data_IF_079841809807
#
_entry.id   IF_079841809807
#
_cell.length_a   1.000
_cell.length_b   1.000
_cell.length_c   1.000
_cell.angle_alpha   90.00
_cell.angle_beta   90.00
_cell.angle_gamma   90.00
#
_symmetry.space_group_name_H-M   'P 1'
#
loop_
_entity.id
_entity.type
_entity.pdbx_description
1 polymer ?
#
# COMPACT_ATOMS: atom_id res chain seq x y z
N UNK A 1 18.58 -21.16 8.52
CA UNK A 1 19.12 -19.70 9.86
C UNK A 1 17.51 -18.50 9.02
N UNK A 2 16.40 -18.95 10.30
CA UNK A 2 15.66 -17.77 9.62
C UNK A 2 15.94 -16.94 10.74
N UNK A 3 16.37 -15.56 10.15
CA UNK A 3 16.27 -13.88 10.98
C UNK A 3 15.09 -13.66 11.58
N UNK A 4 14.87 -14.25 12.93
CA UNK A 4 13.79 -13.93 13.55
C UNK A 4 14.34 -12.08 13.89
N UNK A 5 13.46 -11.61 12.88
CA UNK A 5 13.55 -9.91 13.02
C UNK A 5 13.24 -10.05 14.67
N UNK A 6 14.12 -8.87 15.09
CA UNK A 6 13.88 -9.09 16.37
C UNK A 6 12.93 -8.31 17.26
N UNK A 7 12.26 -8.72 18.37
CA UNK A 7 11.05 -8.88 18.84
C UNK A 7 10.61 -7.37 18.78
N UNK A 8 11.94 -6.54 19.59
CA UNK A 8 11.91 -5.12 19.82
C UNK A 8 11.78 -4.02 18.08
N UNK A 9 12.39 -4.71 17.19
CA UNK A 9 12.12 -4.10 16.01
C UNK A 9 10.34 -3.95 15.44
N UNK A 10 9.93 -5.09 15.97
CA UNK A 10 8.19 -5.13 15.96
C UNK A 10 7.55 -4.29 16.65
N UNK A 11 7.88 -4.12 17.82
CA UNK A 11 7.30 -3.43 18.84
C UNK A 11 7.91 -1.93 18.22
N UNK A 12 8.99 -1.51 18.07
CA UNK A 12 8.96 -0.08 18.12
C UNK A 12 8.54 0.21 16.59
N UNK A 13 8.74 -0.67 15.68
CA UNK A 13 7.83 -0.31 14.84
C UNK A 13 6.21 0.29 14.76
N UNK A 14 5.58 -0.77 15.41
CA UNK A 14 4.04 -0.52 15.82
C UNK A 14 4.01 0.62 16.67
N UNK A 15 4.82 1.40 17.60
CA UNK A 15 4.69 2.48 17.95
C UNK A 15 4.93 3.40 17.23
N UNK A 16 6.05 3.52 16.04
CA UNK A 16 5.61 4.10 14.81
C UNK A 16 4.44 4.26 13.90
N UNK A 17 3.72 3.28 13.66
CA UNK A 17 2.66 3.57 12.73
C UNK A 17 1.37 3.57 13.87
N UNK A 18 1.60 3.94 14.81
CA UNK A 18 -0.09 4.44 15.86
C UNK A 18 0.17 5.90 16.38
N UNK A 19 1.71 6.20 16.18
CA UNK A 19 1.71 7.77 16.27
C UNK A 19 2.00 8.43 15.02
N UNK A 20 2.03 7.72 13.67
CA UNK A 20 2.19 8.19 13.19
C UNK A 20 0.40 8.46 12.52
N UNK A 21 -0.41 7.29 12.58
CA UNK A 21 -1.99 7.62 12.43
C UNK A 21 -2.58 8.33 13.21
N UNK A 22 -1.79 8.78 14.14
CA UNK A 22 -2.65 9.73 14.99
C UNK A 22 -2.25 11.12 14.35
N UNK A 23 -1.15 11.48 13.92
CA UNK A 23 -0.41 12.75 13.49
C UNK A 23 -1.19 13.08 12.76
N UNK A 24 -1.40 12.46 11.36
CA UNK A 24 -1.85 12.20 9.99
C UNK A 24 -3.52 12.65 9.88
N UNK A 25 -4.24 12.10 11.44
CA UNK A 25 -5.46 12.13 11.36
C UNK A 25 -5.70 13.87 11.70
N UNK A 26 -4.92 14.11 12.93
CA UNK A 26 -4.63 15.77 13.44
C UNK A 26 -4.15 16.49 12.29
N UNK A 27 -3.41 16.23 11.35
CA UNK A 27 -3.31 17.14 9.82
C UNK A 27 -3.95 17.08 9.20
N UNK A 28 -4.93 15.63 9.09
CA UNK A 28 -6.12 16.09 7.83
C UNK A 28 -7.04 17.34 8.12
N UNK A 29 -7.24 16.95 10.08
CA UNK A 29 -8.51 18.04 10.18
C UNK A 29 -7.76 19.33 10.05
N UNK A 30 -6.59 19.79 10.24
CA UNK A 30 -5.52 21.13 9.92
C UNK A 30 -6.09 21.78 8.46
N UNK A 31 -5.54 20.52 7.73
CA UNK A 31 -6.02 20.84 5.83
C UNK A 31 -7.13 20.82 5.98
N UNK A 32 -7.96 20.46 6.39
CA UNK A 32 -9.68 20.71 6.15
C UNK A 32 -10.13 21.99 6.92
N UNK A 33 -9.87 22.54 8.19
CA UNK A 33 -10.15 23.70 8.22
C UNK A 33 -9.41 25.21 7.39
N UNK A 34 -8.21 24.57 6.64
CA UNK A 34 -7.17 25.75 6.00
C UNK A 34 -8.36 25.79 4.73
N UNK A 35 -9.32 24.71 4.25
CA UNK A 35 -9.88 24.62 3.08
C UNK A 35 -9.05 23.50 1.80
N UNK A 36 -8.14 23.17 2.50
CA UNK A 36 -7.13 22.33 1.48
C UNK A 36 -7.65 20.77 1.47
N UNK A 37 -8.67 20.86 0.50
CA UNK A 37 -9.58 19.70 0.75
C UNK A 37 -8.84 18.43 0.01
N UNK A 38 -8.06 18.37 -0.90
CA UNK A 38 -7.39 17.33 -1.59
C UNK A 38 -6.39 16.75 -0.37
N UNK A 39 -5.70 17.57 0.13
CA UNK A 39 -4.23 17.72 1.10
C UNK A 39 -4.49 16.80 2.40
N UNK A 40 -5.93 17.30 2.68
CA UNK A 40 -6.96 16.56 3.66
C UNK A 40 -7.33 15.15 3.40
N UNK A 41 -7.83 14.80 2.06
CA UNK A 41 -7.81 13.28 2.12
C UNK A 41 -6.97 12.70 1.91
N UNK A 42 -5.41 13.12 1.04
CA UNK A 42 -4.46 12.65 0.64
C UNK A 42 -3.72 12.01 2.39
N UNK A 43 -3.79 12.86 3.31
CA UNK A 43 -3.04 12.65 4.20
C UNK A 43 -4.14 11.83 5.33
N UNK A 44 -5.57 11.91 5.27
CA UNK A 44 -6.20 10.96 5.43
C UNK A 44 -6.33 9.50 5.39
N UNK A 45 -6.03 9.35 3.48
CA UNK A 45 -5.93 7.90 3.20
C UNK A 45 -4.31 7.46 4.12
N UNK A 46 -3.35 8.01 4.25
CA UNK A 46 -2.23 7.73 4.72
C UNK A 46 -2.26 7.34 6.28
N UNK A 47 -2.95 8.23 6.88
CA UNK A 47 -3.92 7.77 8.30
C UNK A 47 -4.29 6.49 8.73
N UNK A 48 -5.15 6.10 7.98
CA UNK A 48 -5.80 5.16 7.87
C UNK A 48 -5.31 3.82 7.36
N UNK A 49 -4.45 3.99 5.61
CA UNK A 49 -3.22 3.01 6.04
C UNK A 49 -2.39 2.42 7.24
N UNK A 50 -1.79 3.46 7.47
CA UNK A 50 -0.88 3.76 8.55
C UNK A 50 -1.89 3.24 9.93
N UNK A 51 -3.17 3.05 10.21
CA UNK A 51 -3.90 2.05 11.10
C UNK A 51 -4.02 0.67 10.63
N UNK A 52 -4.13 0.42 9.44
CA UNK A 52 -4.14 -0.98 8.87
C UNK A 52 -3.14 -1.66 9.12
N UNK A 53 -2.00 -1.26 8.87
CA UNK A 53 -0.69 -1.35 9.07
C UNK A 53 -0.41 -1.80 10.33
N UNK A 54 -0.78 -0.94 11.18
CA UNK A 54 -0.44 -1.16 12.76
C UNK A 54 -1.68 -2.66 13.30
N UNK A 55 -2.99 -2.54 12.80
CA UNK A 55 -3.60 -3.65 13.48
C UNK A 55 -3.67 -4.59 12.65
N UNK A 56 -2.60 -4.84 11.34
CA UNK A 56 -2.36 -6.18 10.90
C UNK A 56 -1.11 -7.06 11.55
N UNK A 57 0.06 -5.52 11.74
CA UNK A 57 0.97 -6.29 12.82
C UNK A 57 0.29 -6.57 14.04
N UNK A 58 -0.48 -5.96 14.96
CA UNK A 58 -0.86 -6.43 16.04
C UNK A 58 -1.29 -8.28 15.96
N UNK A 59 -2.39 -8.35 14.98
CA UNK A 59 -2.93 -9.43 14.49
C UNK A 59 -1.53 -10.44 15.03
N UNK A 60 -0.82 -10.43 13.97
CA UNK A 60 0.33 -10.93 13.49
C UNK A 60 1.38 -11.55 15.15
N UNK A 61 0.86 -10.35 16.01
CA UNK A 61 1.41 -11.06 17.31
C UNK A 61 0.46 -11.66 18.24
N UNK A 62 -0.66 -11.54 17.73
CA UNK A 62 -1.82 -12.16 18.48
C UNK A 62 -2.09 -14.04 18.79
N UNK A 63 -1.53 -14.77 19.49
CA UNK A 63 -2.13 -15.81 19.75
C UNK A 63 -3.39 -16.34 19.72
N UNK A 64 -4.39 -15.92 20.69
CA UNK A 64 -5.69 -16.18 20.52
C UNK A 64 -6.21 -15.46 19.26
N UNK A 65 -7.27 -16.88 19.22
CA UNK A 65 -8.33 -16.74 17.60
C UNK A 65 -9.03 -15.83 17.81
N UNK A 66 -10.20 -16.01 18.95
CA UNK A 66 -11.33 -14.62 19.25
C UNK A 66 -10.75 -12.99 19.16
N UNK A 67 -9.18 -13.39 19.76
CA UNK A 67 -8.44 -11.47 19.01
C UNK A 67 -8.31 -11.45 17.75
N UNK A 68 -7.77 -12.64 16.79
CA UNK A 68 -7.90 -12.67 15.78
C UNK A 68 -8.73 -12.08 15.20
N UNK A 69 -10.03 -12.79 15.08
CA UNK A 69 -10.99 -12.51 14.72
C UNK A 69 -11.68 -10.93 14.64
N UNK A 70 -11.80 -10.68 15.77
CA UNK A 70 -11.81 -9.11 16.36
C UNK A 70 -10.89 -8.17 15.53
N UNK A 71 -9.52 -8.11 15.51
CA UNK A 71 -8.54 -7.72 14.53
C UNK A 71 -8.79 -7.73 13.09
N UNK A 72 -9.23 -9.16 12.46
CA UNK A 72 -9.52 -8.97 10.92
C UNK A 72 -11.04 -8.10 10.62
N UNK A 73 -11.84 -8.03 11.51
CA UNK A 73 -12.81 -7.76 11.74
C UNK A 73 -12.39 -6.35 11.24
N UNK A 74 -11.93 -5.24 12.17
CA UNK A 74 -11.13 -4.17 12.39
C UNK A 74 -10.37 -4.03 10.81
N UNK A 75 -9.40 -4.72 10.41
CA UNK A 75 -8.70 -4.56 9.12
C UNK A 75 -9.52 -4.30 7.83
N UNK A 76 -11.10 -4.98 7.61
CA UNK A 76 -11.59 -4.98 6.87
C UNK A 76 -12.53 -3.72 6.89
N UNK A 77 -13.35 -3.63 8.26
CA UNK A 77 -13.83 -2.53 8.40
C UNK A 77 -12.50 -0.84 7.39
N UNK A 78 -11.37 -1.15 8.12
CA UNK A 78 -10.26 0.05 7.63
C UNK A 78 -10.06 0.03 6.38
N UNK A 79 -9.68 -1.30 5.69
CA UNK A 79 -9.74 -1.25 3.67
C UNK A 79 -11.10 -0.57 3.67
N UNK A 80 -12.33 -1.18 3.96
CA UNK A 80 -13.28 -0.92 3.38
C UNK A 80 -13.79 0.88 3.59
N UNK A 81 -13.15 1.33 4.58
CA UNK A 81 -13.28 2.85 4.36
C UNK A 81 -12.14 3.70 3.44
N UNK A 82 -11.04 2.94 3.28
CA UNK A 82 -10.07 3.18 2.30
C UNK A 82 -10.52 3.22 0.85
N UNK A 83 -11.81 2.10 0.58
CA UNK A 83 -12.30 1.86 -0.42
C UNK A 83 -13.48 3.34 -0.62
N UNK A 84 -14.33 3.34 0.08
CA UNK A 84 -14.91 4.84 0.14
C UNK A 84 -14.61 6.39 0.12
N UNK A 85 -13.04 6.39 0.34
CA UNK A 85 -12.49 7.44 -0.13
C UNK A 85 -11.53 7.62 -1.43
N UNK A 86 -11.84 6.51 -2.17
CA UNK A 86 -10.46 6.40 -3.17
C UNK A 86 -11.41 7.01 -4.58
N UNK A 87 -10.68 7.41 -5.30
CA UNK A 87 -11.69 7.90 -6.71
C UNK A 87 -11.07 7.02 -8.29
N UNK A 88 -10.16 6.03 -7.45
CA UNK A 88 -9.49 5.10 -8.82
C UNK A 88 -9.94 4.31 -8.54
N UNK A 89 -10.79 3.60 -9.91
CA UNK A 89 -11.60 2.37 -9.89
C UNK A 89 -10.64 1.40 -9.27
N UNK A 90 -9.10 1.15 -10.00
CA UNK A 90 -8.66 0.06 -9.98
C UNK A 90 -7.90 -0.44 -8.16
N UNK A 91 -7.72 0.98 -7.81
CA UNK A 91 -7.70 0.84 -5.96
C UNK A 91 -8.93 0.92 -5.38
N UNK A 92 -10.33 1.23 -6.07
CA UNK A 92 -11.33 0.56 -5.12
C UNK A 92 -11.71 -1.13 -5.07
N UNK A 93 -11.51 -1.24 -6.21
CA UNK A 93 -11.15 -2.37 -6.59
C UNK A 93 -10.31 -3.42 -5.15
N UNK A 94 -9.42 -2.75 -5.60
CA UNK A 94 -8.01 -3.72 -4.55
C UNK A 94 -8.46 -3.57 -3.02
N UNK A 95 -8.83 -1.82 -2.65
CA UNK A 95 -9.28 -1.75 -1.25
C UNK A 95 -10.53 -2.86 -0.91
N UNK A 96 -11.43 -2.49 -1.57
CA UNK A 96 -12.67 -3.98 -1.42
C UNK A 96 -12.47 -5.19 -1.36
N UNK A 97 -11.73 -6.08 -2.38
CA UNK A 97 -10.62 -7.11 -2.39
C UNK A 97 -10.12 -7.38 -1.48
N UNK A 98 -9.39 -5.97 -0.70
CA UNK A 98 -8.79 -6.20 0.56
C UNK A 98 -9.06 -6.78 1.84
N UNK A 99 -10.85 -5.98 1.64
CA UNK A 99 -11.15 -6.03 3.06
C UNK A 99 -12.06 -7.25 3.17
N UNK A 100 -12.58 -7.93 1.69
CA UNK A 100 -13.20 -9.52 1.36
C UNK A 100 -11.74 -10.36 2.12
N UNK A 101 -10.50 -10.18 1.88
CA UNK A 101 -9.60 -11.05 1.92
C UNK A 101 -9.83 -10.83 4.01
N UNK A 102 -9.18 -9.71 4.14
CA UNK A 102 -9.89 -9.64 6.22
C UNK A 102 -10.52 -10.50 6.46
N UNK A 103 -12.55 -10.50 6.00
CA UNK A 103 -13.32 -10.74 5.95
C UNK A 103 -13.20 -12.49 6.30
N UNK A 104 -12.87 -12.72 5.12
CA UNK A 104 -12.43 -14.24 4.71
C UNK A 104 -11.54 -14.99 6.18
N UNK A 105 -10.37 -14.52 6.17
CA UNK A 105 -9.43 -14.77 7.30
C UNK A 105 -10.12 -14.65 8.81
N UNK A 106 -11.14 -13.53 9.13
CA UNK A 106 -11.88 -14.20 10.21
C UNK A 106 -13.08 -14.90 10.13
N UNK A 107 -13.74 -15.66 9.65
CA UNK A 107 -14.24 -16.56 8.79
C UNK A 107 -13.53 -17.91 9.27
N UNK A 108 -12.11 -17.55 8.67
CA UNK A 108 -11.57 -19.34 8.90
C UNK A 108 -11.39 -19.03 10.29
N UNK A 109 -10.78 -18.24 11.02
CA UNK A 109 -10.72 -18.21 12.68
C UNK A 109 -11.84 -18.96 13.44
N UNK A 110 -13.23 -18.36 13.02
CA UNK A 110 -14.56 -18.66 13.74
C UNK A 110 -14.05 -19.86 13.07
N UNK A 111 -14.64 -20.83 12.54
CA UNK A 111 -14.61 -22.00 11.86
C UNK A 111 -13.65 -23.12 12.82
N UNK A 112 -12.32 -22.40 13.11
CA UNK A 112 -11.35 -23.23 14.04
C UNK A 112 -11.99 -23.19 15.23
N UNK A 113 -12.05 -22.54 15.94
CA UNK A 113 -13.22 -21.89 17.49
C UNK A 113 -13.89 -22.99 17.60
N UNK A 114 -14.85 -22.99 16.48
CA UNK A 114 -16.05 -23.78 16.48
C UNK A 114 -15.72 -24.86 15.84
N UNK A 115 -14.58 -25.72 16.06
CA UNK A 115 -14.33 -27.29 15.95
C UNK A 115 -14.11 -27.57 14.30
N UNK A 116 -14.04 -26.58 13.53
CA UNK A 116 -13.69 -26.39 12.04
C UNK A 116 -14.98 -26.77 11.21
N UNK A 117 -15.97 -25.42 12.00
CA UNK A 117 -17.08 -25.48 11.24
C UNK A 117 -16.80 -25.27 9.66
N UNK A 118 -17.64 -25.98 8.48
CA UNK A 118 -17.75 -26.38 7.83
C UNK A 118 -18.02 -24.84 6.69
N UNK A 119 -19.67 -24.81 7.36
CA UNK A 119 -20.45 -23.60 6.98
C UNK A 119 -19.35 -22.58 6.15
N UNK A 120 -18.90 -21.68 7.33
CA UNK A 120 -17.79 -20.44 7.77
C UNK A 120 -16.70 -21.05 6.81
N UNK A 121 -16.37 -22.04 6.90
CA UNK A 121 -15.41 -22.30 5.96
C UNK A 121 -15.52 -22.21 4.44
N UNK A 122 -16.65 -22.66 3.84
CA UNK A 122 -17.07 -22.69 2.67
C UNK A 122 -17.46 -20.82 2.36
N UNK A 123 -18.23 -20.31 3.30
CA UNK A 123 -18.23 -19.10 3.16
C UNK A 123 -16.97 -18.13 3.26
N UNK A 124 -15.84 -18.40 3.89
CA UNK A 124 -14.32 -18.29 3.57
C UNK A 124 -13.41 -18.02 2.61
N UNK A 125 -13.62 -19.57 2.09
CA UNK A 125 -13.15 -20.12 0.27
C UNK A 125 -13.95 -18.89 -0.54
N UNK A 126 -15.20 -19.17 -0.67
CA UNK A 126 -15.96 -17.96 -1.72
C UNK A 126 -15.44 -16.34 -1.34
N UNK A 127 -15.14 -16.25 -0.22
CA UNK A 127 -14.93 -14.65 0.11
C UNK A 127 -13.46 -14.50 -0.39
N UNK A 128 -12.35 -15.14 -0.32
CA UNK A 128 -11.34 -15.81 -1.10
C UNK A 128 -11.08 -15.88 -2.58
N UNK A 129 -12.21 -16.33 -2.99
CA UNK A 129 -12.10 -16.72 -4.68
C UNK A 129 -13.06 -15.55 -5.20
N UNK A 130 -13.73 -14.46 -4.66
CA UNK A 130 -13.35 -12.99 -4.66
C UNK A 130 -13.04 -12.15 -5.17
N UNK A 131 -11.65 -12.61 -4.00
CA UNK A 131 -10.78 -11.17 -3.77
C UNK A 131 -9.21 -11.89 -4.42
N UNK A 132 -9.32 -12.64 -4.85
CA UNK A 132 -8.04 -13.61 -5.15
C UNK A 132 -7.45 -12.77 -6.82
N UNK A 133 -8.33 -12.13 -7.64
CA UNK A 133 -7.54 -11.09 -8.73
C UNK A 133 -6.84 -9.70 -8.22
N UNK A 134 -7.49 -9.30 -7.43
CA UNK A 134 -7.27 -7.93 -6.78
C UNK A 134 -6.12 -7.95 -5.62
N UNK A 135 -6.28 -9.07 -4.90
CA UNK A 135 -5.65 -8.84 -3.80
C UNK A 135 -4.57 -10.24 -3.97
N UNK A 136 -3.12 -10.49 -3.95
CA UNK A 136 -2.23 -11.16 -4.11
C UNK A 136 -2.56 -11.97 -3.08
N UNK A 137 -2.60 -11.76 -1.71
CA UNK A 137 -3.04 -12.79 -1.00
C UNK A 137 -3.92 -13.17 -0.60
N UNK A 138 -5.26 -12.71 -1.05
CA UNK A 138 -6.37 -13.81 -1.03
C UNK A 138 -6.10 -14.97 -2.10
N UNK A 139 -5.34 -15.00 -3.26
CA UNK A 139 -5.19 -16.69 -3.85
C UNK A 139 -4.51 -17.52 -3.19
N UNK A 140 -3.65 -17.50 -2.22
CA UNK A 140 -2.73 -18.14 -2.06
C UNK A 140 -4.05 -18.82 -0.65
N UNK A 141 -4.73 -18.43 0.05
CA UNK A 141 -5.60 -18.45 1.12
C UNK A 141 -6.74 -19.22 0.25
N UNK A 142 -7.25 -19.01 -0.76
CA UNK A 142 -8.19 -19.60 -1.47
C UNK A 142 -8.11 -20.93 -2.00
N UNK A 143 -6.51 -21.19 -2.64
CA UNK A 143 -6.00 -22.79 -2.81
C UNK A 143 -5.97 -23.08 -1.78
N UNK A 144 -5.28 -23.11 -0.47
CA UNK A 144 -5.56 -23.71 0.77
C UNK A 144 -6.89 -24.21 1.03
N UNK A 145 -7.44 -23.06 1.07
CA UNK A 145 -8.67 -23.21 2.20
C UNK A 145 -9.92 -24.41 1.22
N UNK A 146 -9.89 -24.22 0.24
CA UNK A 146 -10.42 -25.21 -0.60
C UNK A 146 -9.97 -26.15 -0.47
N UNK A 147 -8.64 -26.63 -0.64
CA UNK A 147 -8.14 -28.18 -0.17
C UNK A 147 -8.55 -28.42 1.17
N UNK A 148 -8.72 -27.28 2.36
CA UNK A 148 -8.90 -28.21 3.72
C UNK A 148 -10.14 -28.30 3.44
N UNK A 149 -11.30 -27.40 2.51
CA UNK A 149 -12.99 -27.77 2.71
C UNK A 149 -13.21 -28.79 2.08
N UNK A 150 -12.14 -29.45 1.05
CA UNK A 150 -12.49 -31.17 0.68
C UNK A 150 -12.27 -32.20 1.63
N UNK A 151 -11.59 -31.84 2.40
CA UNK A 151 -10.85 -33.26 3.72
C UNK A 151 -12.52 -33.01 4.44
N UNK A 152 -13.04 -31.99 4.60
CA UNK A 152 -14.03 -31.73 5.53
C UNK A 152 -15.58 -32.70 5.06
N UNK A 153 -15.00 -32.22 3.05
CA UNK A 153 -16.43 -33.21 2.65
C UNK A 153 -16.43 -34.79 2.68
N UNK A 154 -14.66 -35.23 2.63
CA UNK A 154 -14.31 -36.29 2.74
C UNK A 154 -14.25 -37.33 4.13
N UNK A 155 -14.57 -36.95 5.37
CA UNK A 155 -14.31 -37.17 6.81
C UNK A 155 -16.44 -37.81 6.69
N UNK A 156 -16.86 -37.31 5.98
CA UNK A 156 -18.22 -38.18 6.10
C UNK A 156 -18.37 -39.18 5.25
N UNK A 157 -17.29 -39.59 4.61
CA UNK A 157 -17.45 -41.12 3.48
C UNK A 157 -15.49 -41.85 3.73
N UNK A 158 -15.86 -43.27 3.55
CA UNK A 158 -14.43 -44.02 3.68
C UNK A 158 -13.06 -42.59 2.59
N UNK A 159 -12.46 -42.40 3.40
CA UNK A 159 -11.66 -41.80 2.64
C UNK A 159 -10.59 -41.54 1.34
N UNK A 160 -10.92 -40.96 0.39
CA UNK A 160 -9.57 -41.12 -0.33
C UNK A 160 -8.26 -40.72 -0.40
N UNK A 161 -7.87 -41.12 0.12
CA UNK A 161 -6.30 -40.58 0.75
C UNK A 161 -5.63 -40.43 -0.47
N UNK A 162 -5.21 -41.03 -1.56
CA UNK A 162 -4.71 -41.01 -2.87
C UNK A 162 -5.42 -39.50 -3.27
N UNK A 163 -6.70 -39.18 -3.62
CA UNK A 163 -7.08 -38.36 -4.18
C UNK A 163 -6.56 -37.23 -3.50
N UNK A 164 -6.67 -37.43 -1.87
CA UNK A 164 -6.41 -36.01 -1.15
C UNK A 164 -4.75 -35.51 -1.46
N UNK A 165 -3.89 -36.37 -1.19
CA UNK A 165 -2.83 -36.40 -1.60
C UNK A 165 -2.71 -35.63 -2.95
N UNK A 166 -3.04 -35.74 -4.14
CA UNK A 166 -2.90 -35.16 -5.31
C UNK A 166 -3.27 -33.67 -5.12
N UNK A 167 -4.43 -34.05 -4.71
CA UNK A 167 -4.71 -32.17 -4.78
C UNK A 167 -3.80 -31.30 -3.90
N UNK A 168 -3.22 -31.85 -2.62
CA UNK A 168 -2.65 -31.17 -1.72
C UNK A 168 -1.28 -30.98 -2.77
N UNK A 169 -0.40 -31.98 -3.56
CA UNK A 169 0.55 -31.61 -4.11
C UNK A 169 0.27 -30.14 -5.18
N UNK A 170 -1.00 -30.85 -5.94
CA UNK A 170 -1.09 -29.43 -6.90
C UNK A 170 -1.31 -28.16 -6.87
N UNK A 171 -1.94 -27.77 -5.57
CA UNK A 171 -2.24 -26.90 -4.53
C UNK A 171 -0.70 -26.37 -4.75
N UNK A 172 0.35 -27.00 -3.78
CA UNK A 172 1.69 -27.05 -3.54
C UNK A 172 2.77 -26.34 -4.44
N UNK A 173 2.19 -27.32 -5.85
CA UNK A 173 2.99 -26.92 -7.10
C UNK A 173 2.25 -25.01 -7.10
N UNK A 174 1.07 -24.93 -7.04
CA UNK A 174 0.90 -23.76 -7.74
C UNK A 174 1.39 -22.71 -6.59
N UNK A 175 1.03 -22.71 -5.41
CA UNK A 175 1.44 -21.56 -4.46
C UNK A 175 3.07 -21.75 -4.72
N UNK A 176 4.13 -22.76 -5.13
CA UNK A 176 5.45 -22.96 -4.33
C UNK A 176 5.68 -23.64 -3.61
N UNK A 177 6.40 -24.37 -3.60
CA UNK A 177 7.08 -25.16 -2.54
C UNK A 177 7.72 -24.65 -1.49
N UNK A 178 8.53 -23.66 -1.81
CA UNK A 178 9.59 -22.44 -1.09
C UNK A 178 8.70 -21.71 -0.15
N UNK A 179 7.40 -21.33 -0.02
CA UNK A 179 6.62 -20.64 0.64
C UNK A 179 5.95 -20.74 1.61
N UNK A 180 5.83 -19.82 2.62
CA UNK A 180 5.25 -20.64 4.03
C UNK A 180 4.38 -21.42 4.08
N UNK A 181 3.77 -21.17 3.17
CA UNK A 181 2.53 -22.09 2.84
C UNK A 181 2.76 -23.47 2.30
N UNK A 182 3.41 -23.24 0.90
CA UNK A 182 4.00 -24.75 0.56
C UNK A 182 4.61 -25.76 1.59
N UNK A 183 5.48 -24.58 2.99
CA UNK A 183 6.51 -25.83 3.33
C UNK A 183 5.01 -26.40 4.36
N UNK A 184 3.97 -25.62 4.62
CA UNK A 184 3.01 -26.21 5.73
C UNK A 184 2.16 -27.42 4.91
N UNK A 185 2.65 -27.06 3.65
CA UNK A 185 1.27 -28.46 2.55
C UNK A 185 1.96 -29.63 2.91
N UNK A 186 3.34 -29.16 2.59
CA UNK A 186 4.32 -30.48 2.75
C UNK A 186 4.70 -30.96 3.89
N UNK A 187 4.09 -30.83 5.38
CA UNK A 187 4.45 -31.33 6.38
C UNK A 187 2.97 -31.61 6.74
N UNK A 188 1.96 -31.53 6.53
CA UNK A 188 0.02 -31.85 5.78
C UNK A 188 0.94 -33.25 5.19
N UNK A 189 1.12 -33.09 4.01
CA UNK A 189 1.72 -34.63 3.16
C UNK A 189 2.81 -35.68 4.01
N UNK A 190 3.32 -35.14 4.49
CA UNK A 190 3.74 -35.92 5.59
C UNK A 190 3.00 -36.91 6.55
N UNK A 191 2.02 -35.40 7.64
CA UNK A 191 1.58 -36.44 8.39
C UNK A 191 0.35 -37.22 7.80
N UNK A 192 0.07 -37.40 6.34
CA UNK A 192 -0.80 -38.11 6.31
C UNK A 192 0.45 -39.48 4.78
N UNK A 193 1.17 -39.14 5.12
CA UNK A 193 2.54 -40.48 4.54
C UNK A 193 2.75 -41.20 5.56
N UNK A 194 2.85 -40.76 7.10
CA UNK A 194 3.23 -41.09 8.48
C UNK A 194 1.67 -41.92 9.02
N UNK A 195 0.73 -42.02 8.23
CA UNK A 195 -0.72 -42.76 8.98
C UNK A 195 -1.35 -43.73 8.03
N UNK A 196 -1.29 -45.24 8.55
CA UNK A 196 -2.12 -46.19 8.04
C UNK A 196 -3.79 -45.80 7.83
N UNK A 197 -4.43 -46.96 6.84
CA UNK A 197 -5.55 -46.87 5.80
C UNK A 197 -6.83 -46.59 7.15
N UNK A 198 -6.75 -46.37 8.41
CA UNK A 198 -7.73 -46.18 8.97
C UNK A 198 -7.32 -44.71 10.44
N UNK A 199 -6.33 -44.07 10.01
CA UNK A 199 -5.73 -42.71 10.88
C UNK A 199 -7.53 -41.81 11.29
N UNK A 200 -7.25 -41.70 12.70
CA UNK A 200 -8.24 -40.25 13.40
C UNK A 200 -8.10 -39.71 12.18
N UNK A 201 -9.58 -39.08 12.14
CA UNK A 201 -9.74 -37.74 11.21
C UNK A 201 -9.67 -36.63 12.06
N UNK A 202 -10.24 -36.82 13.57
CA UNK A 202 -10.33 -35.94 14.29
C UNK A 202 -8.76 -35.23 14.81
N UNK A 203 -7.57 -36.10 15.02
CA UNK A 203 -6.24 -36.29 15.34
C UNK A 203 -6.14 -35.43 13.93
N UNK A 204 -6.06 -36.05 12.67
CA UNK A 204 -5.55 -35.14 11.59
C UNK A 204 -5.99 -33.81 11.55
N UNK A 205 -7.52 -34.01 11.88
CA UNK A 205 -7.60 -32.27 11.61
C UNK A 205 -7.07 -31.00 12.63
N UNK A 206 -7.16 -31.78 13.94
CA UNK A 206 -6.47 -30.96 14.74
C UNK A 206 -4.89 -30.39 14.54
N UNK A 207 -3.88 -31.60 14.23
CA UNK A 207 -2.77 -31.19 13.62
C UNK A 207 -2.70 -30.63 12.29
N UNK A 208 -3.61 -30.43 11.87
CA UNK A 208 -3.67 -29.49 10.25
C UNK A 208 -4.39 -28.84 10.78
N UNK A 209 -4.98 -28.33 12.20
CA UNK A 209 -5.49 -26.87 12.82
C UNK A 209 -4.36 -25.96 13.02
N UNK A 210 -3.53 -26.57 13.85
CA UNK A 210 -2.26 -26.30 14.38
C UNK A 210 -1.40 -25.59 13.40
N UNK A 211 -1.29 -25.98 12.03
CA UNK A 211 -0.56 -25.92 10.71
C UNK A 211 -0.75 -24.76 10.08
N UNK A 212 -2.29 -24.84 10.07
CA UNK A 212 -3.28 -23.68 9.48
C UNK A 212 -2.96 -22.32 10.57
N UNK A 213 -3.55 -22.65 11.74
CA UNK A 213 -2.74 -21.54 12.53
C UNK A 213 -0.99 -20.90 12.27
N UNK A 214 -0.25 -22.13 11.92
CA UNK A 214 0.91 -21.48 11.93
C UNK A 214 0.60 -20.72 10.24
N UNK A 215 0.18 -21.16 9.21
CA UNK A 215 -0.05 -20.53 7.95
C UNK A 215 -0.39 -19.20 8.17
N UNK A 216 -1.15 -18.86 9.12
CA UNK A 216 -2.00 -17.78 9.78
C UNK A 216 -1.38 -16.28 9.94
N UNK A 217 -0.23 -16.99 10.72
CA UNK A 217 1.29 -16.01 10.83
C UNK A 217 1.72 -15.53 10.19
N UNK A 218 2.20 -16.32 8.49
CA UNK A 218 3.38 -15.89 8.24
C UNK A 218 2.73 -15.42 6.44
N UNK A 219 1.58 -15.62 6.47
CA UNK A 219 1.07 -14.89 5.20
C UNK A 219 0.96 -13.46 4.64
N UNK A 220 1.22 -12.28 6.06
CA UNK A 220 1.27 -11.16 6.13
C UNK A 220 2.44 -10.44 5.48
N UNK A 221 3.68 -10.68 4.93
CA UNK A 221 4.60 -10.36 4.75
C UNK A 221 5.20 -9.47 3.39
N UNK A 222 3.80 -9.70 2.40
CA UNK A 222 4.04 -9.40 0.86
C UNK A 222 3.04 -8.31 0.61
N UNK A 223 2.41 -7.31 1.37
CA UNK A 223 1.38 -6.49 0.64
C UNK A 223 2.59 -4.78 0.78
N UNK A 224 3.30 -5.00 0.81
CA UNK A 224 3.72 -3.27 1.16
C UNK A 224 4.61 -2.95 0.32
N UNK A 225 5.42 -3.35 -0.86
CA UNK A 225 5.95 -2.73 -1.94
C UNK A 225 5.35 -1.64 -2.61
N UNK A 226 3.87 -2.28 -3.14
CA UNK A 226 2.87 -0.88 -3.74
C UNK A 226 2.58 0.22 -3.55
N UNK A 227 2.67 0.49 -2.04
CA UNK A 227 2.21 1.87 -1.54
C UNK A 227 3.39 2.88 -1.48
N UNK A 228 4.25 2.36 -1.22
CA UNK A 228 5.51 2.81 -1.18
C UNK A 228 6.35 3.34 -2.12
N UNK A 229 5.68 2.63 -3.43
CA UNK A 229 6.22 3.29 -4.35
C UNK A 229 5.60 4.16 -5.17
N UNK A 230 4.18 3.91 -5.05
CA UNK A 230 3.25 5.20 -4.90
C UNK A 230 3.76 7.09 -4.21
N UNK A 231 4.04 6.61 -3.00
CA UNK A 231 4.30 7.69 -2.45
C UNK A 231 5.92 7.79 -2.53
N UNK A 232 6.67 7.40 -3.17
CA UNK A 232 7.98 7.64 -3.87
C UNK A 232 7.94 8.37 -5.16
N UNK A 233 6.79 8.13 -5.96
CA UNK A 233 6.74 8.55 -7.15
C UNK A 233 5.89 10.13 -7.24
N UNK A 234 4.98 10.13 -6.24
CA UNK A 234 4.28 11.37 -5.74
C UNK A 234 5.32 12.38 -5.23
N UNK A 235 5.99 11.74 -4.35
CA UNK A 235 7.24 12.86 -3.39
C UNK A 235 8.37 12.91 -4.81
N UNK A 236 8.61 12.24 -5.72
CA UNK A 236 9.45 12.57 -6.82
C UNK A 236 8.86 13.59 -7.84
N UNK A 237 8.91 15.03 -7.46
CA UNK A 237 8.40 15.87 -8.18
C UNK A 237 7.72 15.86 -9.43
N UNK A 238 6.63 15.82 -9.66
CA UNK A 238 5.12 15.83 -10.58
C UNK A 238 5.62 17.32 -11.88
N UNK A 239 6.43 18.14 -11.53
CA UNK A 239 7.27 19.20 -12.21
C UNK A 239 8.42 19.25 -12.37
N UNK A 240 9.47 18.57 -13.46
CA UNK A 240 10.58 18.90 -13.33
C UNK A 240 10.63 20.40 -14.11
N UNK A 241 11.42 20.95 -14.04
CA UNK A 241 12.11 22.56 -14.68
C UNK A 241 12.98 22.33 -14.06
N UNK A 242 13.66 23.42 -15.43
CA UNK A 242 15.16 23.62 -16.10
C UNK A 242 14.51 24.88 -16.16
N UNK A 243 15.76 25.58 -15.27
CA UNK A 243 15.68 27.33 -15.24
C UNK A 243 17.09 27.83 -15.43
N UNK A 244 16.82 29.10 -15.93
CA UNK A 244 18.39 29.97 -16.35
C UNK A 244 18.01 31.40 -16.74
N UNK A 245 18.87 32.11 -16.02
CA UNK A 245 18.89 33.77 -16.17
C UNK A 245 20.07 34.00 -16.96
N UNK A 246 20.00 34.59 -18.35
CA UNK A 246 20.87 35.40 -18.90
C UNK A 246 20.27 36.26 -19.83
N UNK A 247 21.05 37.18 -20.01
CA UNK A 247 21.17 38.60 -20.97
C UNK A 247 19.63 38.82 -20.96
N UNK A 248 19.41 39.31 -19.18
CA UNK A 248 17.98 39.86 -18.88
C UNK A 248 16.74 38.96 -19.33
N UNK A 249 16.90 38.29 -19.45
CA UNK A 249 15.68 36.26 -19.82
C UNK A 249 15.83 35.79 -19.08
N UNK A 250 14.86 35.16 -18.27
CA UNK A 250 14.40 34.08 -18.15
C UNK A 250 14.25 32.78 -19.07
N UNK A 251 15.19 31.70 -19.38
CA UNK A 251 14.72 30.83 -20.22
C UNK A 251 14.71 29.41 -19.57
N UNK A 252 13.95 28.30 -19.91
CA UNK A 252 13.84 27.08 -19.24
C UNK A 252 12.95 26.19 -20.16
N UNK A 253 12.92 25.03 -19.65
CA UNK A 253 12.14 23.46 -20.12
C UNK A 253 11.12 23.43 -19.14
N UNK A 254 9.52 23.15 -19.03
CA UNK A 254 8.95 22.81 -17.92
C UNK A 254 8.44 21.43 -18.51
N UNK A 255 8.78 20.25 -17.56
CA UNK A 255 8.53 18.92 -18.22
C UNK A 255 7.57 18.02 -17.54
N UNK A 256 7.53 16.89 -18.15
CA UNK A 256 6.63 15.66 -17.11
C UNK A 256 5.37 16.02 -16.31
N UNK A 257 4.67 17.22 -16.60
CA UNK A 257 3.20 18.03 -16.59
C UNK A 257 2.77 18.75 -17.90
N UNK A 258 1.25 18.10 -17.74
CA UNK A 258 -0.17 18.72 -18.63
C UNK A 258 -1.03 19.28 -17.74
N UNK A 259 -1.60 20.79 -18.30
CA UNK A 259 -1.89 21.59 -17.81
C UNK A 259 -1.82 23.43 -17.91
N UNK A 260 -2.50 24.00 -17.69
CA UNK A 260 -2.10 25.51 -17.04
C UNK A 260 -1.27 25.82 -16.35
N UNK A 261 0.29 26.45 -17.08
CA UNK A 261 0.89 27.08 -16.10
C UNK A 261 1.53 27.73 -15.90
N UNK A 262 1.69 28.76 -14.63
CA UNK A 262 1.51 30.21 -14.41
C UNK A 262 3.06 30.13 -13.92
N UNK A 263 3.89 31.61 -14.32
CA UNK A 263 5.24 32.00 -13.88
C UNK A 263 5.64 32.94 -13.20
N UNK A 264 5.56 33.23 -11.82
CA UNK A 264 5.61 34.64 -11.15
C UNK A 264 6.73 34.62 -10.56
N UNK A 265 7.26 36.11 -9.75
CA UNK A 265 7.97 36.33 -8.92
C UNK A 265 7.29 37.14 -7.45
N UNK A 266 7.47 36.72 -6.62
CA UNK A 266 6.60 37.37 -5.57
C UNK A 266 4.98 37.49 -6.07
N UNK A 267 3.94 38.74 -6.36
CA UNK A 267 3.20 38.28 -6.46
C UNK A 267 2.63 39.22 -8.55
N UNK A 268 4.08 39.26 -8.88
CA UNK A 268 3.86 39.40 -10.61
C UNK A 268 3.93 38.09 -11.25
N UNK A 269 2.98 37.88 -12.12
CA UNK A 269 2.58 36.95 -13.35
C UNK A 269 3.31 37.18 -14.44
N UNK A 270 4.05 36.68 -14.76
CA UNK A 270 5.57 36.86 -15.69
C UNK A 270 5.01 36.09 -17.03
N UNK A 271 4.19 34.99 -17.15
CA UNK A 271 3.98 34.28 -18.17
C UNK A 271 3.36 33.40 -17.63
N UNK A 272 2.32 33.04 -18.24
CA UNK A 272 1.04 31.93 -18.49
C UNK A 272 0.43 31.24 -19.34
N UNK A 273 0.94 29.92 -20.11
CA UNK A 273 0.24 29.21 -21.12
C UNK A 273 0.32 27.54 -20.41
N UNK A 274 -0.77 26.69 -21.19
CA UNK A 274 -0.83 25.54 -21.31
C UNK A 274 0.53 25.01 -21.49
N UNK A 275 0.82 23.80 -21.48
CA UNK A 275 2.12 23.10 -21.39
C UNK A 275 1.61 21.65 -21.70
N UNK A 276 1.84 21.22 -22.96
CA UNK A 276 1.28 19.65 -22.90
C UNK A 276 2.72 18.60 -23.21
N UNK A 277 2.87 18.14 -21.84
CA UNK A 277 4.04 17.47 -21.74
C UNK A 277 5.29 18.20 -21.43
N UNK A 278 5.87 19.02 -22.17
CA UNK A 278 7.26 19.59 -22.93
C UNK A 278 6.94 20.88 -23.15
N UNK A 279 7.30 21.67 -22.50
CA UNK A 279 7.51 23.34 -23.19
C UNK A 279 8.45 23.40 -22.66
N UNK A 280 9.06 24.70 -23.65
CA UNK A 280 10.13 25.57 -23.36
C UNK A 280 9.63 26.68 -23.68
N UNK A 281 10.23 27.98 -22.62
CA UNK A 281 9.85 29.60 -22.55
C UNK A 281 10.95 30.27 -22.26
N UNK A 282 10.62 31.57 -23.05
CA UNK A 282 12.09 32.71 -22.70
C UNK A 282 10.94 33.83 -22.93
N UNK A 283 11.18 34.69 -21.29
CA UNK A 283 10.75 35.76 -20.94
C UNK A 283 11.38 36.60 -20.69
N UNK A 284 11.10 38.27 -21.30
CA UNK A 284 12.07 38.78 -20.83
C UNK A 284 11.78 39.33 -18.79
N UNK A 285 13.02 39.27 -18.59
CA UNK A 285 13.06 39.59 -16.98
C UNK A 285 13.85 40.27 -16.53
N UNK A 286 13.46 41.28 -15.73
CA UNK A 286 14.32 42.27 -15.04
C UNK A 286 13.76 41.95 -13.26
N UNK A 287 15.68 41.58 -12.74
CA UNK A 287 15.46 40.96 -12.01
C UNK A 287 15.42 42.35 -10.42
N UNK A 288 14.64 42.20 -9.71
CA UNK A 288 14.17 43.05 -8.71
C UNK A 288 15.62 42.90 -7.37
N UNK A 289 16.32 41.79 -7.11
CA UNK A 289 17.20 41.15 -6.47
C UNK A 289 18.11 40.65 -7.04
N UNK A 290 19.74 40.37 -6.41
CA UNK A 290 20.35 39.65 -6.91
C UNK A 290 19.87 38.09 -7.09
N UNK A 291 19.08 37.74 -6.27
CA UNK A 291 18.65 36.45 -6.36
C UNK A 291 17.08 36.45 -6.07
N UNK A 292 16.11 36.16 -6.99
CA UNK A 292 14.88 35.73 -7.32
C UNK A 292 14.62 34.40 -7.01
N UNK A 293 13.21 34.30 -6.53
CA UNK A 293 12.29 33.49 -6.05
C UNK A 293 11.21 32.94 -7.76
N UNK A 294 12.02 32.26 -8.28
CA UNK A 294 10.94 32.04 -9.64
C UNK A 294 9.57 30.79 -8.98
N UNK A 295 8.54 31.21 -8.92
CA UNK A 295 7.29 30.09 -8.90
C UNK A 295 6.93 29.83 -10.14
N UNK A 296 6.44 28.57 -10.22
CA UNK A 296 5.85 27.99 -10.98
C UNK A 296 4.81 27.24 -10.80
N UNK A 297 3.14 27.80 -11.21
CA UNK A 297 2.21 27.37 -10.07
C UNK A 297 1.13 26.71 -11.49
N UNK A 298 0.72 25.37 -11.24
CA UNK A 298 -0.72 24.63 -12.03
C UNK A 298 -2.03 25.36 -11.92
N UNK A 299 -2.32 26.28 -13.01
CA UNK A 299 -3.88 27.10 -12.18
C UNK A 299 -4.86 25.65 -11.98
N UNK A 300 -4.85 24.73 -12.80
CA UNK A 300 -6.07 24.00 -12.49
C UNK A 300 -5.75 22.91 -11.40
N UNK A 301 -4.37 22.83 -10.42
CA UNK A 301 -4.11 22.39 -9.90
C UNK A 301 -3.05 22.83 -9.16
N UNK A 302 -3.25 24.13 -7.91
CA UNK A 302 -2.47 25.18 -7.44
C UNK A 302 -1.70 24.53 -6.03
N UNK A 303 -1.66 23.53 -5.92
CA UNK A 303 -0.61 22.60 -4.70
C UNK A 303 -0.02 21.93 -5.96
N UNK A 304 0.62 21.86 -7.24
CA UNK A 304 1.59 21.65 -7.88
C UNK A 304 2.07 23.10 -8.51
N UNK A 305 2.96 23.47 -7.44
CA UNK A 305 4.04 24.35 -7.52
C UNK A 305 5.09 24.20 -7.03
N UNK A 306 6.55 24.85 -7.67
CA UNK A 306 7.70 24.82 -7.67
C UNK A 306 8.37 26.38 -7.33
N UNK A 307 9.12 26.24 -6.71
CA UNK A 307 9.84 27.78 -6.42
C UNK A 307 11.44 27.17 -6.58
N UNK A 308 12.06 28.48 -7.80
CA UNK A 308 13.14 27.58 -7.45
C UNK A 308 13.98 29.23 -7.50
N UNK A 309 14.69 29.23 -6.82
CA UNK A 309 16.01 30.29 -6.23
C UNK A 309 16.71 30.30 -6.97
N UNK A 310 17.06 31.56 -8.00
CA UNK A 310 17.72 31.91 -9.16
C UNK A 310 18.77 32.92 -8.64
N UNK A 311 19.86 33.01 -8.77
CA UNK A 311 20.85 33.73 -9.01
C UNK A 311 21.27 34.65 -10.10
N UNK A 312 20.63 35.80 -10.05
CA UNK A 312 20.66 37.06 -11.05
C UNK A 312 21.73 37.52 -11.49
N UNK A 313 22.67 36.81 -12.36
CA UNK A 313 23.77 37.03 -12.55
C UNK A 313 24.42 37.09 -13.78
N UNK A 314 25.04 37.81 -14.72
CA UNK A 314 26.08 37.27 -15.78
C UNK A 314 27.13 36.95 -15.63
N UNK A 315 28.16 35.55 -16.22
CA UNK A 315 29.21 35.13 -16.26
C UNK A 315 30.00 36.40 -17.39
N UNK A 316 31.08 37.03 -16.55
CA UNK A 316 31.54 38.01 -17.91
C UNK A 316 33.11 37.69 -17.66
N UNK A 317 34.10 37.01 -18.29
CA UNK A 317 35.00 36.26 -18.13
C UNK A 317 34.84 35.65 -17.18
N UNK A 318 35.58 36.03 -16.18
CA UNK A 318 35.25 35.01 -14.72
C UNK A 318 35.13 36.01 -13.30
N UNK A 319 34.43 37.00 -13.57
CA UNK A 319 33.68 37.99 -13.04
C UNK A 319 32.05 37.35 -13.48
N UNK A 320 31.37 37.35 -12.04
CA UNK A 320 29.79 37.36 -11.57
C UNK A 320 29.57 38.82 -11.68
N UNK A 321 28.86 39.26 -12.46
CA UNK A 321 28.02 40.82 -12.47
C UNK A 321 26.64 40.30 -12.15
N UNK A 322 26.12 40.74 -10.94
CA UNK A 322 24.73 41.03 -10.73
C UNK A 322 24.02 42.15 -11.28
N UNK A 323 22.70 41.63 -11.72
CA UNK A 323 21.85 42.80 -12.53
C UNK A 323 21.02 43.15 -10.73
N UNK A 324 20.62 44.82 -10.33
CA UNK A 324 19.97 45.35 -9.91
C UNK A 324 19.24 46.21 -10.91
N UNK A 325 18.00 46.09 -10.53
CA UNK A 325 17.18 47.57 -10.98
C UNK A 325 17.61 48.56 -10.44
N UNK A 326 18.02 50.09 -11.20
CA UNK A 326 18.40 50.56 -10.69
C UNK A 326 17.43 51.55 -9.69
N UNK A 327 17.13 52.13 -8.77
CA UNK A 327 16.32 52.31 -7.86
C UNK A 327 16.24 54.07 -7.95
N UNK A 328 15.68 54.71 -8.59
CA UNK A 328 15.79 55.87 -9.12
C UNK A 328 15.55 56.64 -7.04
N UNK A 329 16.05 57.42 -6.53
CA UNK A 329 16.28 58.09 -5.48
C UNK A 329 15.69 58.80 -5.27
#
# INVERSE_FOLDING_TARGET
>A
MIEILDSTEIWDSLAEYRNASQKLAEKAEYFKKLGLTYESTLIKKLGIISELKYSAKTIRLETKSEKRISGYNKCAEIASSLSKIESDREQIDKWSDMAQYYRGRALVNESMISGFDREKLEKAVETFKHAKNSCNEAYPCYCIYDTLLQLAEMSNNKIDLPKFKRRLRETREEIGAKTASGRCLLEIEGILEQRKENADIDEITTELNKKIITIEHHALRGLFKHVSDELSEYFKNPMEIDVHFQNWSLTGEISKIEGTITIKTGDTVLWEENVERKKRFFIPFEPQNPTENICFEHIEKPHIKRTIKLDCCEIIGDQMVYFLKRRIM
#
